data_IF_612394076495
#
_entry.id   IF_612394076495
#
_cell.length_a   1.000
_cell.length_b   1.000
_cell.length_c   1.000
_cell.angle_alpha   90.00
_cell.angle_beta   90.00
_cell.angle_gamma   90.00
#
_symmetry.space_group_name_H-M   'P 1'
#
loop_
_entity.id
_entity.type
_entity.pdbx_description
1 polymer ?
#
# COMPACT_ATOMS: atom_id res chain seq x y z
N UNK A 1 -2.32 8.28 -5.25
CA UNK A 1 -1.54 6.99 -5.59
C UNK A 1 -0.84 5.82 -5.06
N UNK A 2 -0.15 6.31 -3.90
CA UNK A 2 0.21 5.02 -2.91
C UNK A 2 -0.85 4.33 -2.26
N UNK A 3 -1.70 5.13 -1.52
CA UNK A 3 -2.78 4.57 -1.04
C UNK A 3 -3.53 3.60 -2.14
N UNK A 4 -3.82 4.08 -2.88
CA UNK A 4 -4.87 3.31 -4.46
C UNK A 4 -3.57 1.71 -4.77
N UNK A 5 -2.49 2.06 -5.17
CA UNK A 5 -1.57 0.86 -5.32
C UNK A 5 -2.29 -0.25 -3.69
N UNK A 6 -1.51 -0.01 -2.57
CA UNK A 6 -1.85 -0.26 -1.42
C UNK A 6 -3.36 -1.38 -1.55
N UNK A 7 -4.60 -0.54 -2.04
CA UNK A 7 -5.84 -0.93 -1.77
C UNK A 7 -5.85 -2.06 -2.95
N UNK A 8 -5.17 -1.91 -3.61
CA UNK A 8 -5.60 -3.18 -5.20
C UNK A 8 -4.35 -4.71 -4.22
N UNK A 9 -3.10 -4.38 -4.19
CA UNK A 9 -2.62 -5.24 -3.32
C UNK A 9 -3.38 -6.11 -2.33
N UNK A 10 -3.68 -5.30 -1.27
CA UNK A 10 -4.81 -5.89 -0.26
C UNK A 10 -6.04 -6.92 -1.15
N UNK A 11 -6.53 -6.12 -1.81
CA UNK A 11 -7.49 -6.83 -2.59
C UNK A 11 -7.08 -8.08 -3.05
N UNK A 12 -5.96 -7.87 -4.14
CA UNK A 12 -5.46 -9.46 -4.52
C UNK A 12 -4.70 -10.18 -3.40
N UNK A 13 -4.28 -10.13 -2.39
CA UNK A 13 -4.34 -10.80 -1.36
C UNK A 13 -5.33 -11.04 -0.26
N UNK A 14 -6.60 -10.76 -0.54
CA UNK A 14 -8.06 -11.07 -0.12
C UNK A 14 -7.93 -10.54 1.54
N UNK A 15 -7.04 -9.64 1.67
CA UNK A 15 -7.08 -8.76 3.00
C UNK A 15 -7.78 -7.27 2.92
N UNK A 16 -7.92 -6.84 4.02
CA UNK A 16 -8.72 -5.24 3.87
C UNK A 16 -7.17 -4.58 5.07
N UNK A 17 -7.23 -3.05 4.39
CA UNK A 17 -6.46 -2.19 5.14
C UNK A 17 -5.87 -2.02 6.26
N UNK A 18 -6.82 -2.37 7.11
CA UNK A 18 -7.17 -3.00 8.79
C UNK A 18 -6.26 -3.64 8.97
N UNK A 19 -6.78 -4.79 8.19
CA UNK A 19 -5.68 -6.08 8.53
C UNK A 19 -4.30 -5.91 7.97
N UNK A 20 -3.78 -5.33 7.02
CA UNK A 20 -2.75 -4.76 6.54
C UNK A 20 -1.84 -4.15 7.71
N UNK A 21 -2.37 -3.17 8.42
CA UNK A 21 -1.87 -2.27 9.84
C UNK A 21 -1.72 -3.28 10.94
N UNK A 22 -2.96 -3.83 11.15
CA UNK A 22 -2.43 -4.93 12.33
C UNK A 22 -1.29 -5.94 11.97
N UNK A 23 -1.21 -6.46 11.18
CA UNK A 23 -0.24 -7.19 10.44
C UNK A 23 1.65 -6.48 10.12
N UNK A 24 1.45 -5.33 10.30
CA UNK A 24 2.44 -4.43 10.27
C UNK A 24 3.03 -3.83 11.76
N UNK A 25 1.69 -3.94 12.33
CA UNK A 25 2.13 -2.96 13.63
C UNK A 25 1.56 -1.71 13.86
N UNK A 26 0.88 -1.22 12.28
CA UNK A 26 0.60 0.53 12.05
C UNK A 26 -0.49 0.31 12.96
N UNK A 27 -0.95 1.73 13.20
CA UNK A 27 -1.82 2.33 14.00
C UNK A 27 -3.17 2.17 13.12
N UNK A 28 -4.32 1.38 13.65
CA UNK A 28 -5.59 1.68 12.93
C UNK A 28 -6.01 3.30 12.10
N UNK A 29 -6.19 2.83 10.18
CA UNK A 29 -6.28 4.25 9.54
C UNK A 29 -5.31 4.60 9.39
N UNK A 30 -3.61 4.55 9.77
CA UNK A 30 -2.79 5.45 9.46
C UNK A 30 -2.74 5.26 7.99
N UNK A 31 -2.72 4.02 7.21
CA UNK A 31 -2.56 3.76 5.82
C UNK A 31 -3.59 4.41 5.35
N UNK A 32 -4.50 4.17 5.62
CA UNK A 32 -5.86 4.78 5.10
C UNK A 32 -5.95 6.55 5.31
N UNK A 33 -5.19 6.79 5.69
CA UNK A 33 -5.22 8.52 5.47
C UNK A 33 -3.74 8.89 4.91
N UNK A 34 -3.31 8.36 4.16
CA UNK A 34 -1.84 8.29 3.06
C UNK A 34 -2.06 9.73 2.09
N UNK A 35 -3.82 9.25 1.90
CA UNK A 35 -4.23 10.29 0.81
C UNK A 35 -3.95 11.81 1.34
N UNK A 36 -4.29 11.98 2.43
CA UNK A 36 -4.27 13.30 3.33
C UNK A 36 -2.56 13.82 4.06
N UNK A 37 -2.13 12.88 4.34
CA UNK A 37 -0.75 12.71 4.63
C UNK A 37 0.30 11.96 4.43
N UNK A 38 1.58 12.60 4.16
CA UNK A 38 2.76 11.99 4.06
C UNK A 38 3.39 10.76 4.70
N UNK A 39 3.45 9.55 4.22
CA UNK A 39 3.97 8.40 4.97
C UNK A 39 5.31 8.43 5.40
N UNK A 40 6.01 7.59 6.36
CA UNK A 40 7.62 7.94 6.24
C UNK A 40 7.64 6.87 5.55
N UNK A 41 9.07 6.88 4.85
CA UNK A 41 9.95 6.13 3.92
C UNK A 41 9.46 4.32 4.98
N UNK A 42 9.89 4.72 6.23
CA UNK A 42 9.76 2.85 7.00
C UNK A 42 8.61 2.40 6.78
N UNK A 43 7.82 3.35 6.56
CA UNK A 43 6.08 2.53 6.88
C UNK A 43 6.44 2.52 4.96
N UNK A 44 6.47 2.72 4.15
CA UNK A 44 6.44 2.64 3.26
C UNK A 44 7.11 1.20 2.49
N UNK A 45 8.28 1.09 3.04
CA UNK A 45 8.95 0.42 3.00
C UNK A 45 8.46 -1.00 3.66
N UNK A 46 7.82 -1.07 5.16
CA UNK A 46 7.28 -1.93 5.56
C UNK A 46 6.14 -2.52 4.62
N UNK A 47 5.16 -2.00 3.71
CA UNK A 47 4.46 -2.63 3.12
C UNK A 47 5.08 -3.14 1.84
N UNK A 48 6.25 -2.52 1.25
CA UNK A 48 7.11 -2.84 -0.01
C UNK A 48 7.32 -3.79 0.50
N UNK A 49 8.48 -4.57 1.10
CA UNK A 49 8.45 -5.93 1.98
C UNK A 49 7.52 -7.17 2.41
N UNK A 50 6.45 -6.48 2.90
CA UNK A 50 4.59 -7.45 2.93
C UNK A 50 4.27 -8.40 1.72
N UNK A 51 4.35 -7.01 0.85
CA UNK A 51 3.96 -7.85 -0.68
C UNK A 51 5.05 -8.06 -1.54
N UNK A 52 5.93 -8.49 -1.14
CA UNK A 52 6.63 -8.68 -1.71
C UNK A 52 7.56 -7.60 -2.81
N UNK A 53 7.41 -6.43 -3.11
CA UNK A 53 7.79 -5.19 -3.92
C UNK A 53 8.90 -4.42 -3.56
N UNK A 54 8.90 -3.03 -4.38
CA UNK A 54 10.03 -2.31 -3.93
C UNK A 54 8.79 -0.91 -3.89
N UNK A 55 9.54 -0.27 -2.99
CA UNK A 55 9.31 1.07 -2.68
C UNK A 55 8.39 1.97 -3.96
N UNK A 56 9.77 1.60 -4.90
CA UNK A 56 9.09 2.26 -6.58
C UNK A 56 8.05 2.06 -7.03
N UNK A 57 7.90 0.86 -6.58
CA UNK A 57 6.54 -0.51 -7.13
C UNK A 57 5.18 0.92 -6.66
N UNK A 58 5.43 0.80 -5.92
CA UNK A 58 4.19 1.31 -4.52
C UNK A 58 4.13 2.99 -5.16
N UNK A 59 5.26 3.48 -5.31
CA UNK A 59 5.14 4.90 -5.72
C UNK A 59 4.67 5.03 -7.12
N UNK A 60 4.47 3.70 -7.78
CA UNK A 60 4.62 4.27 -9.45
C UNK A 60 2.95 4.50 -9.77
N UNK A 61 2.93 5.53 -11.00
CA UNK A 61 1.83 5.62 -11.11
C UNK A 61 1.07 4.31 -12.19
N UNK A 62 1.93 3.57 -12.31
CA UNK A 62 1.63 2.24 -13.60
C UNK A 62 0.56 1.51 -13.04
N UNK A 63 0.00 1.39 -11.42
CA UNK A 63 -0.69 0.48 -11.31
C UNK A 63 -2.30 0.82 -12.20
N UNK A 64 -2.78 2.09 -12.51
CA UNK A 64 -3.80 2.44 -12.96
C UNK A 64 -3.71 2.11 -14.61
N UNK A 65 -2.83 1.52 -14.89
CA UNK A 65 -2.94 1.34 -16.17
C UNK A 65 -2.36 0.04 -17.15
N UNK A 66 -2.99 -1.35 -16.07
CA UNK A 66 -2.82 -2.94 -16.58
C UNK A 66 -3.89 -3.35 -16.95
N UNK A 67 -4.90 -2.92 -17.49
CA UNK A 67 -6.46 -3.20 -18.15
C UNK A 67 -5.88 -2.80 -19.68
N UNK A 68 -4.64 -2.89 -20.05
CA UNK A 68 -4.73 -2.80 -21.63
C UNK A 68 -3.22 -3.68 -22.06
N UNK A 69 -3.92 -5.43 -22.42
CA UNK A 69 -3.98 -5.93 -23.06
C UNK A 69 -4.37 -7.44 -22.67
#
# INVERSE_FOLDING_TARGET
MVLDNIKILCKENKISIASLEQRLGIGNGTIGRWDKSSPTTDKIKAVADYFGCTIDDLLSEQHNKTAVR
#
